data_IF_119431003137
#
_entry.id   IF_119431003137
#
_cell.length_a   1.000
_cell.length_b   1.000
_cell.length_c   1.000
_cell.angle_alpha   90.00
_cell.angle_beta   90.00
_cell.angle_gamma   90.00
#
_symmetry.space_group_name_H-M   'P 1'
#
loop_
_entity.id
_entity.type
_entity.pdbx_description
1 polymer ?
#
# COMPACT_ATOMS: atom_id res chain seq x y z
N UNK A 1 -16.24 -23.75 -52.69
CA UNK A 1 -15.09 -22.65 -51.60
C UNK A 1 -15.98 -22.08 -51.41
N UNK A 2 -16.61 -22.11 -50.40
CA UNK A 2 -17.37 -20.61 -50.20
C UNK A 2 -16.60 -20.14 -48.82
N UNK A 3 -16.03 -19.08 -48.53
CA UNK A 3 -15.42 -18.17 -47.49
C UNK A 3 -15.94 -18.22 -46.09
N UNK A 4 -15.97 -17.99 -45.26
CA UNK A 4 -16.30 -17.50 -43.95
C UNK A 4 -15.89 -15.37 -44.14
N UNK A 5 -17.02 -14.98 -43.64
CA UNK A 5 -16.91 -13.61 -43.33
C UNK A 5 -15.72 -13.26 -42.25
N UNK A 6 -15.15 -11.98 -42.03
CA UNK A 6 -14.52 -11.70 -41.28
C UNK A 6 -14.50 -11.25 -40.17
N UNK A 7 -14.32 -11.63 -38.82
CA UNK A 7 -15.04 -11.06 -37.78
C UNK A 7 -14.57 -9.73 -37.28
N UNK A 8 -15.16 -8.72 -37.33
CA UNK A 8 -14.87 -7.18 -36.62
C UNK A 8 -13.90 -7.32 -35.82
N UNK A 9 -12.63 -7.25 -35.91
CA UNK A 9 -11.65 -6.55 -34.91
C UNK A 9 -12.40 -6.06 -33.52
N UNK A 10 -12.13 -6.84 -32.26
CA UNK A 10 -12.27 -6.49 -31.16
C UNK A 10 -11.48 -4.68 -31.32
N UNK A 11 -12.10 -3.68 -30.81
CA UNK A 11 -11.56 -2.34 -30.74
C UNK A 11 -10.79 -2.57 -29.12
N UNK A 12 -9.61 -2.42 -29.12
CA UNK A 12 -8.93 -2.37 -27.91
C UNK A 12 -9.26 -0.89 -27.17
N UNK A 13 -10.42 -0.84 -26.68
CA UNK A 13 -10.62 0.33 -25.17
C UNK A 13 -9.05 0.40 -24.77
N UNK A 14 -9.01 2.05 -24.80
CA UNK A 14 -7.53 1.92 -24.31
C UNK A 14 -8.32 2.38 -22.80
N UNK A 15 -6.73 2.29 -21.92
CA UNK A 15 -7.38 2.03 -20.41
C UNK A 15 -8.01 3.59 -19.50
N UNK A 16 -7.88 4.27 -20.49
CA UNK A 16 -8.62 5.39 -19.96
C UNK A 16 -9.63 5.45 -20.18
N UNK A 17 -10.30 4.64 -21.29
CA UNK A 17 -11.74 5.37 -21.29
C UNK A 17 -12.77 3.45 -20.61
N UNK A 18 -11.69 2.54 -20.39
CA UNK A 18 -12.44 1.42 -19.71
C UNK A 18 -12.75 2.29 -18.21
N UNK A 19 -11.51 2.80 -17.52
CA UNK A 19 -11.86 3.60 -16.63
C UNK A 19 -12.98 4.76 -16.25
N UNK A 20 -13.28 5.44 -17.26
CA UNK A 20 -14.20 6.60 -17.58
C UNK A 20 -15.44 5.82 -17.45
N UNK A 21 -15.83 5.06 -18.04
CA UNK A 21 -17.00 3.80 -18.27
C UNK A 21 -17.64 3.27 -16.85
N UNK A 22 -16.23 2.87 -16.19
CA UNK A 22 -16.65 1.76 -15.42
C UNK A 22 -16.46 2.99 -13.77
N UNK A 23 -15.71 4.43 -13.56
CA UNK A 23 -16.06 5.58 -12.89
C UNK A 23 -17.42 5.73 -13.15
N UNK A 24 -18.35 6.24 -13.91
CA UNK A 24 -19.71 6.54 -14.34
C UNK A 24 -20.76 5.79 -14.04
N UNK A 25 -20.37 4.17 -14.36
CA UNK A 25 -21.21 3.17 -13.55
C UNK A 25 -20.94 3.18 -12.00
N UNK A 26 -20.11 3.19 -11.38
CA UNK A 26 -19.88 3.67 -10.19
C UNK A 26 -20.87 4.93 -9.32
N UNK A 27 -20.33 5.48 -10.05
CA UNK A 27 -21.35 7.05 -9.74
C UNK A 27 -22.65 7.16 -9.65
N UNK A 28 -23.27 6.13 -11.21
CA UNK A 28 -24.72 5.79 -11.45
C UNK A 28 -25.36 5.01 -10.47
N UNK A 29 -24.62 3.95 -9.75
CA UNK A 29 -24.82 2.95 -8.48
C UNK A 29 -24.65 3.85 -7.28
N UNK A 30 -24.23 4.46 -7.36
CA UNK A 30 -24.29 5.41 -6.23
C UNK A 30 -25.26 6.45 -5.48
N UNK A 31 -25.47 7.13 -7.20
CA UNK A 31 -26.87 8.30 -7.17
C UNK A 31 -27.85 7.54 -7.07
N UNK A 32 -28.27 6.25 -7.11
CA UNK A 32 -29.60 5.53 -7.23
C UNK A 32 -29.80 4.45 -5.38
N UNK A 33 -28.63 4.54 -4.58
CA UNK A 33 -28.64 4.20 -3.29
C UNK A 33 -29.30 2.66 -3.08
N UNK A 34 -29.03 1.96 -4.44
CA UNK A 34 -29.02 0.12 -3.99
C UNK A 34 -27.69 -0.23 -4.13
N UNK A 35 -27.81 -0.99 -2.48
CA UNK A 35 -26.73 -1.50 -2.31
C UNK A 35 -26.91 -3.37 -2.40
N UNK A 36 -26.50 -3.45 -4.11
CA UNK A 36 -26.93 -5.00 -4.14
C UNK A 36 -25.78 -5.27 -5.50
N UNK A 37 -24.70 -5.92 -5.30
CA UNK A 37 -23.78 -6.50 -6.52
C UNK A 37 -25.05 -7.53 -7.41
N UNK A 38 -24.61 -6.89 -8.76
CA UNK A 38 -25.04 -8.27 -9.51
C UNK A 38 -25.35 -9.62 -9.00
N UNK A 39 -25.74 -10.33 -8.99
CA UNK A 39 -26.31 -11.99 -8.55
C UNK A 39 -25.44 -12.93 -9.96
N UNK A 40 -24.85 -13.93 -9.20
CA UNK A 40 -23.75 -14.41 -9.88
C UNK A 40 -24.77 -15.50 -10.53
N UNK A 41 -24.39 -15.36 -11.97
CA UNK A 41 -25.31 -16.27 -13.11
C UNK A 41 -24.69 -18.05 -13.06
N UNK A 42 -25.72 -19.00 -12.65
CA UNK A 42 -26.01 -20.21 -12.46
C UNK A 42 -24.79 -21.14 -13.25
N UNK A 43 -23.63 -21.79 -12.74
CA UNK A 43 -23.06 -22.69 -13.47
C UNK A 43 -23.83 -24.12 -12.57
N UNK A 44 -23.91 -24.74 -13.29
CA UNK A 44 -24.38 -26.22 -13.13
C UNK A 44 -23.08 -26.77 -12.89
N UNK A 45 -22.84 -27.06 -11.55
CA UNK A 45 -22.06 -28.65 -11.85
C UNK A 45 -22.18 -29.31 -10.40
N UNK A 46 -22.54 -30.20 -10.33
CA UNK A 46 -23.36 -31.25 -9.18
C UNK A 46 -21.45 -31.69 -8.38
N UNK A 47 -22.07 -31.51 -7.03
CA UNK A 47 -20.48 -31.99 -6.48
C UNK A 47 -20.67 -33.11 -6.18
N UNK A 48 -19.33 -33.79 -6.40
CA UNK A 48 -19.45 -35.50 -5.86
C UNK A 48 -19.35 -35.08 -4.06
N UNK A 49 -19.87 -36.03 -3.22
CA UNK A 49 -19.90 -36.43 -1.83
C UNK A 49 -18.43 -36.51 -1.28
N UNK A 50 -18.44 -36.12 -0.19
CA UNK A 50 -17.20 -36.36 0.69
C UNK A 50 -17.72 -36.93 2.43
N UNK A 51 -18.15 -37.99 2.49
CA UNK A 51 -18.66 -38.39 3.78
C UNK A 51 -18.80 -40.03 3.80
N UNK A 52 -17.45 -40.55 3.86
CA UNK A 52 -17.21 -41.66 4.49
C UNK A 52 -15.35 -42.07 4.97
N UNK A 53 -14.95 -41.22 6.15
CA UNK A 53 -14.07 -41.89 7.09
C UNK A 53 -14.18 -41.47 8.51
N UNK A 54 -14.43 -42.58 9.15
CA UNK A 54 -14.73 -42.59 10.83
C UNK A 54 -13.55 -42.46 11.46
N UNK A 55 -13.51 -41.72 12.28
CA UNK A 55 -13.34 -41.57 14.15
C UNK A 55 -11.80 -42.08 13.99
N UNK A 56 -11.01 -41.44 14.61
CA UNK A 56 -9.77 -41.41 15.77
C UNK A 56 -9.30 -40.71 16.48
N UNK A 57 -9.34 -40.33 17.37
CA UNK A 57 -8.80 -40.20 18.95
C UNK A 57 -8.03 -38.10 18.59
N UNK A 58 -8.65 -37.61 19.77
CA UNK A 58 -8.42 -36.35 20.25
C UNK A 58 -6.58 -36.03 20.67
N UNK A 59 -5.88 -34.95 20.57
CA UNK A 59 -4.95 -34.88 21.11
C UNK A 59 -4.90 -33.89 22.56
N UNK A 60 -4.46 -33.79 23.81
CA UNK A 60 -4.54 -33.10 24.76
C UNK A 60 -4.57 -31.33 24.89
N UNK A 61 -4.78 -30.54 25.61
CA UNK A 61 -4.31 -29.38 26.06
C UNK A 61 -3.21 -29.26 26.93
N UNK A 62 -2.03 -28.05 25.82
CA UNK A 62 -1.04 -27.98 26.63
C UNK A 62 -0.97 -26.79 27.43
N UNK A 63 -1.76 -26.85 28.69
CA UNK A 63 -1.15 -25.79 29.74
C UNK A 63 -1.57 -26.65 31.39
N UNK A 64 -0.43 -27.36 31.72
CA UNK A 64 0.31 -27.73 32.82
C UNK A 64 1.74 -28.08 33.12
N UNK A 65 2.05 -27.54 33.64
CA UNK A 65 3.73 -27.99 33.55
C UNK A 65 4.39 -26.41 34.80
N UNK A 66 5.13 -26.32 35.37
CA UNK A 66 6.38 -25.87 36.45
C UNK A 66 6.38 -24.64 36.90
N UNK A 67 5.98 -24.91 38.25
CA UNK A 67 6.20 -24.08 39.34
C UNK A 67 7.20 -25.22 40.60
N UNK A 68 8.02 -24.43 40.79
CA UNK A 68 9.12 -24.61 42.09
C UNK A 68 10.23 -25.51 41.42
N UNK A 69 11.29 -24.47 41.93
CA UNK A 69 12.60 -24.77 42.32
C UNK A 69 13.91 -23.95 42.12
N UNK A 70 13.59 -23.27 43.75
CA UNK A 70 14.63 -22.02 43.66
C UNK A 70 16.39 -22.60 44.28
N UNK A 71 17.36 -22.21 43.88
CA UNK A 71 18.50 -21.48 45.20
C UNK A 71 19.64 -20.73 44.67
N UNK A 72 19.49 -19.74 45.56
CA UNK A 72 21.19 -18.27 45.35
C UNK A 72 22.40 -18.69 45.08
N UNK A 73 22.73 -18.16 44.04
CA UNK A 73 23.99 -17.91 43.57
C UNK A 73 24.66 -16.61 43.06
N UNK A 74 26.15 -15.99 43.91
CA UNK A 74 26.45 -14.76 43.36
C UNK A 74 26.94 -14.32 41.99
N UNK A 75 26.76 -13.41 41.65
CA UNK A 75 28.46 -12.17 41.04
C UNK A 75 29.22 -13.19 41.16
N UNK A 76 29.64 -13.02 39.59
CA UNK A 76 30.90 -12.20 38.94
C UNK A 76 31.23 -12.46 37.93
N UNK A 77 31.80 -10.97 37.78
CA UNK A 77 32.01 -10.33 36.04
C UNK A 77 33.32 -11.44 35.47
N UNK A 78 33.76 -11.51 34.37
CA UNK A 78 34.94 -10.83 34.19
C UNK A 78 34.39 -10.23 32.50
N UNK A 79 35.13 -8.59 32.51
CA UNK A 79 35.24 -8.64 31.10
C UNK A 79 35.51 -8.69 30.00
N UNK A 80 35.68 -8.40 29.29
CA UNK A 80 36.69 -8.31 28.35
C UNK A 80 37.02 -7.51 27.49
N UNK A 81 38.67 -6.56 27.26
CA UNK A 81 39.18 -5.98 26.30
C UNK A 81 38.32 -6.08 25.32
N UNK A 82 38.10 -4.57 24.98
CA UNK A 82 37.80 -3.87 23.82
C UNK A 82 38.63 -4.30 22.37
N UNK A 83 37.59 -4.21 21.10
CA UNK A 83 38.22 -4.03 20.08
C UNK A 83 36.62 -2.94 19.13
N UNK A 84 37.52 -2.30 18.78
CA UNK A 84 36.90 -1.34 18.22
C UNK A 84 35.62 -1.99 16.75
N UNK A 85 34.23 -1.91 17.23
CA UNK A 85 32.84 -1.96 15.81
C UNK A 85 32.88 -0.11 15.68
N UNK A 86 33.16 0.54 15.25
CA UNK A 86 33.07 1.85 14.45
C UNK A 86 32.88 1.10 13.02
N UNK A 87 31.80 0.62 12.30
CA UNK A 87 31.76 0.11 10.83
C UNK A 87 30.70 -0.51 10.47
N UNK A 88 29.94 -0.75 11.32
CA UNK A 88 28.89 -2.51 10.40
C UNK A 88 27.37 -1.61 10.81
N UNK A 89 27.25 -0.62 11.57
CA UNK A 89 26.01 -0.10 11.49
C UNK A 89 25.31 0.71 10.41
N UNK A 90 26.41 1.74 9.33
CA UNK A 90 26.14 2.46 8.22
C UNK A 90 25.47 1.55 7.24
N UNK A 91 26.47 0.42 6.87
CA UNK A 91 26.62 -0.25 5.61
C UNK A 91 24.95 -1.36 5.61
N UNK A 92 24.84 -1.51 7.09
CA UNK A 92 23.70 -2.26 6.89
C UNK A 92 22.47 -1.50 6.41
N UNK A 93 22.21 -0.27 7.11
CA UNK A 93 21.17 0.50 7.16
C UNK A 93 20.97 1.18 5.70
N UNK A 94 22.38 1.37 4.67
CA UNK A 94 22.16 1.62 3.29
C UNK A 94 21.59 0.49 2.43
N UNK A 95 22.12 -0.76 2.97
CA UNK A 95 21.94 -1.42 2.15
C UNK A 95 20.30 -2.64 2.13
N UNK A 96 19.81 -1.96 3.26
CA UNK A 96 18.41 -2.38 3.62
C UNK A 96 17.19 -0.95 2.72
N UNK A 97 18.03 -0.29 2.66
CA UNK A 97 17.47 0.82 2.06
C UNK A 97 17.33 0.59 0.32
N UNK A 98 18.45 0.31 -0.31
CA UNK A 98 19.16 -0.02 -1.39
C UNK A 98 18.06 -0.87 -2.11
N UNK A 99 17.78 -1.96 -0.87
CA UNK A 99 17.07 -3.39 -1.09
C UNK A 99 15.39 -3.22 -1.15
N UNK A 100 15.24 -1.88 -0.39
CA UNK A 100 13.83 -1.30 -0.35
C UNK A 100 13.48 -0.46 -2.04
N UNK A 101 14.46 0.31 -2.26
CA UNK A 101 14.25 1.22 -3.53
C UNK A 101 14.23 -0.04 -4.89
N UNK A 102 14.71 -0.84 -5.06
CA UNK A 102 15.28 -2.11 -6.22
C UNK A 102 13.68 -2.65 -6.03
N UNK A 103 13.42 -3.44 -4.79
CA UNK A 103 11.89 -4.16 -4.73
C UNK A 103 10.49 -3.18 -4.65
N UNK A 104 10.80 -1.82 -4.36
CA UNK A 104 9.70 -0.79 -5.04
C UNK A 104 9.35 -0.52 -6.32
N UNK A 105 11.17 -0.63 -6.76
CA UNK A 105 10.81 -0.29 -8.50
C UNK A 105 10.42 -1.40 -9.39
N UNK A 106 11.14 -2.80 -9.04
CA UNK A 106 10.39 -3.73 -9.61
C UNK A 106 9.01 -4.20 -9.06
N UNK A 107 8.08 -3.47 -7.84
CA UNK A 107 6.85 -4.06 -8.06
C UNK A 107 6.56 -2.74 -8.81
N UNK A 108 6.96 -1.90 -9.65
CA UNK A 108 6.35 -0.90 -10.54
C UNK A 108 5.88 0.54 -9.81
N UNK A 109 6.91 0.64 -8.58
CA UNK A 109 6.33 1.78 -8.04
C UNK A 109 7.65 2.68 -8.42
N UNK A 110 7.82 3.99 -8.46
CA UNK A 110 9.13 4.98 -8.60
C UNK A 110 9.11 5.95 -7.31
N UNK A 111 10.51 5.97 -7.07
CA UNK A 111 11.26 6.22 -5.62
C UNK A 111 11.98 7.10 -6.21
N UNK A 112 11.40 8.68 -5.51
CA UNK A 112 12.41 9.88 -5.32
C UNK A 112 13.26 10.10 -3.92
N UNK A 113 14.34 9.94 -3.86
CA UNK A 113 14.77 10.18 -2.55
C UNK A 113 15.19 11.88 -2.40
N UNK A 114 14.82 12.45 -1.25
CA UNK A 114 14.89 13.80 -1.47
C UNK A 114 15.33 13.91 0.49
N UNK A 115 15.93 15.34 0.32
CA UNK A 115 16.56 15.94 2.10
C UNK A 115 15.93 17.02 2.45
N UNK A 116 14.88 16.36 3.49
CA UNK A 116 14.25 17.78 4.06
C UNK A 116 12.60 18.06 3.29
N UNK A 117 11.97 18.47 4.15
CA UNK A 117 11.09 19.35 3.47
C UNK A 117 10.72 20.42 2.60
N UNK A 118 11.72 21.19 2.12
CA UNK A 118 11.75 21.70 1.11
C UNK A 118 11.99 21.34 -0.39
N UNK A 119 13.09 20.07 -0.24
CA UNK A 119 13.14 19.25 -1.56
C UNK A 119 11.76 17.90 -1.69
N UNK A 120 11.45 17.80 -0.87
CA UNK A 120 10.03 17.07 -0.80
C UNK A 120 8.93 17.83 -1.26
N UNK A 121 8.82 19.32 -0.81
CA UNK A 121 7.87 19.91 -1.58
C UNK A 121 7.43 19.90 -3.20
N UNK A 122 9.00 20.39 -3.69
CA UNK A 122 9.89 20.54 -4.84
C UNK A 122 9.20 19.00 -5.64
N UNK A 123 9.60 18.07 -5.15
CA UNK A 123 9.60 16.62 -5.76
C UNK A 123 8.20 16.29 -6.09
N UNK A 124 7.16 16.61 -4.99
CA UNK A 124 6.19 16.27 -4.93
C UNK A 124 5.36 17.32 -5.82
N UNK A 125 5.72 18.57 -6.21
CA UNK A 125 5.09 19.43 -7.01
C UNK A 125 5.47 18.53 -8.83
N UNK A 126 6.61 18.38 -8.90
CA UNK A 126 7.12 17.82 -9.86
C UNK A 126 6.44 16.55 -10.36
N UNK A 127 6.13 15.81 -9.51
CA UNK A 127 5.49 14.65 -9.33
C UNK A 127 4.19 14.93 -9.91
N UNK A 128 3.59 15.56 -9.39
CA UNK A 128 1.68 16.11 -9.16
C UNK A 128 1.60 16.59 -10.82
N UNK A 129 2.52 17.35 -11.61
CA UNK A 129 2.61 18.34 -12.51
C UNK A 129 3.01 17.00 -13.63
N UNK A 130 3.66 16.12 -13.37
CA UNK A 130 4.18 14.84 -14.30
C UNK A 130 3.47 14.11 -14.79
N UNK A 131 2.68 13.36 -13.75
CA UNK A 131 0.94 13.02 -13.98
C UNK A 131 -0.16 14.14 -14.41
N UNK A 132 -0.31 15.52 -14.52
CA UNK A 132 -1.29 16.41 -14.79
C UNK A 132 -2.17 16.31 -13.94
N UNK A 133 -1.68 15.97 -12.64
CA UNK A 133 -2.81 16.12 -11.24
C UNK A 133 -3.19 17.24 -10.93
N UNK A 134 -4.89 17.82 -10.87
CA UNK A 134 -5.10 19.22 -10.68
C UNK A 134 -5.61 19.33 -9.58
N UNK A 135 -6.45 18.08 -9.16
CA UNK A 135 -7.42 18.06 -7.90
C UNK A 135 -6.25 16.73 -7.18
N UNK A 136 -5.99 17.27 -5.85
CA UNK A 136 -5.41 16.66 -4.94
C UNK A 136 -5.64 16.49 -3.69
N UNK A 137 -5.88 15.35 -3.07
CA UNK A 137 -6.04 15.44 -1.65
C UNK A 137 -5.17 14.86 -0.71
N UNK A 138 -4.76 14.95 0.48
CA UNK A 138 -3.61 14.62 1.30
C UNK A 138 -4.46 14.22 2.71
N UNK A 139 -3.79 13.01 3.45
CA UNK A 139 -3.87 13.05 4.58
C UNK A 139 -3.65 13.76 5.83
N UNK A 140 -4.48 13.81 7.06
CA UNK A 140 -4.09 14.66 7.93
C UNK A 140 -2.62 14.61 8.82
N UNK A 141 -1.81 13.77 8.27
CA UNK A 141 -0.30 14.16 8.85
C UNK A 141 -0.42 15.38 8.27
N UNK A 142 0.74 15.93 9.75
CA UNK A 142 1.50 16.88 9.56
C UNK A 142 2.05 18.14 8.33
N UNK A 143 2.77 16.69 7.87
CA UNK A 143 4.09 16.89 7.22
C UNK A 143 3.58 16.96 5.64
N UNK A 144 2.25 16.27 5.38
CA UNK A 144 1.45 16.38 4.13
C UNK A 144 0.71 17.24 3.75
N UNK A 145 -0.03 17.80 5.31
CA UNK A 145 -1.07 19.43 4.96
C UNK A 145 0.06 20.53 5.08
N UNK A 146 1.53 20.16 5.89
CA UNK A 146 2.48 21.37 5.82
C UNK A 146 2.98 21.68 3.76
N UNK A 147 3.61 20.03 3.13
CA UNK A 147 4.18 20.58 1.96
C UNK A 147 2.48 20.76 1.03
N UNK A 148 1.56 20.63 1.07
CA UNK A 148 0.28 20.66 0.01
C UNK A 148 -0.04 22.00 0.41
N UNK A 149 -0.09 22.92 1.32
CA UNK A 149 -0.23 24.01 1.71
C UNK A 149 1.06 24.82 0.89
N UNK A 150 2.41 24.16 0.82
CA UNK A 150 3.19 25.08 0.46
C UNK A 150 3.41 25.07 -1.07
N UNK A 151 2.76 23.94 -1.75
CA UNK A 151 2.40 23.73 -3.21
C UNK A 151 1.82 25.36 -3.96
N UNK A 152 1.19 25.87 -3.48
CA UNK A 152 0.29 27.31 -3.91
C UNK A 152 -0.66 26.88 -4.55
N UNK A 153 -1.44 28.15 -5.24
CA UNK A 153 -2.56 27.73 -6.08
C UNK A 153 -2.56 27.08 -7.22
N UNK A 154 -1.63 25.95 -8.12
CA UNK A 154 -1.55 25.05 -8.78
C UNK A 154 -2.17 24.21 -8.82
N UNK A 155 -3.24 23.64 -7.57
CA UNK A 155 -3.50 22.58 -7.37
C UNK A 155 -4.87 23.21 -6.17
N UNK A 156 -5.95 21.82 -6.96
CA UNK A 156 -7.17 22.38 -6.22
C UNK A 156 -6.80 21.14 -4.78
N UNK A 157 -6.81 22.00 -3.69
CA UNK A 157 -7.04 20.73 -2.41
C UNK A 157 -7.53 20.73 -1.65
N UNK A 158 -8.09 19.20 -2.09
CA UNK A 158 -9.39 19.21 -0.93
C UNK A 158 -9.59 18.85 0.30
N UNK A 159 -10.18 19.19 1.26
CA UNK A 159 -10.26 19.01 2.39
C UNK A 159 -11.12 17.16 2.75
N UNK A 160 -9.90 16.32 3.38
CA UNK A 160 -10.80 15.10 3.62
C UNK A 160 -11.92 14.69 4.14
N UNK A 161 -11.88 15.68 5.19
CA UNK A 161 -13.13 15.48 6.21
C UNK A 161 -14.63 16.10 5.32
N UNK A 162 -14.55 16.88 4.43
CA UNK A 162 -15.84 17.16 3.26
C UNK A 162 -15.90 16.39 2.47
N UNK A 163 -15.29 15.91 2.14
CA UNK A 163 -14.49 15.12 0.58
C UNK A 163 -16.17 13.95 0.52
N UNK A 164 -17.30 14.57 0.33
CA UNK A 164 -18.18 12.54 -0.52
C UNK A 164 -17.39 12.08 -0.92
N UNK A 165 -17.64 10.78 -1.10
CA UNK A 165 -17.34 9.58 -1.60
C UNK A 165 -16.60 9.86 -3.57
N UNK A 166 -17.90 10.19 -4.20
CA UNK A 166 -17.62 10.95 -5.31
C UNK A 166 -16.71 11.87 -5.72
N UNK A 167 -16.53 12.70 -4.85
CA UNK A 167 -15.58 14.23 -4.85
C UNK A 167 -13.99 13.23 -4.95
N UNK A 168 -14.17 12.47 -3.78
CA UNK A 168 -12.60 11.93 -3.67
C UNK A 168 -12.98 11.04 -5.23
N UNK A 169 -13.60 9.80 -5.52
CA UNK A 169 -13.12 9.34 -6.86
C UNK A 169 -13.36 10.33 -7.99
N UNK A 170 -13.39 11.51 -7.64
CA UNK A 170 -12.85 12.81 -8.95
C UNK A 170 -11.84 13.33 -8.97
N UNK A 171 -10.89 12.94 -7.94
CA UNK A 171 -9.37 13.58 -6.96
C UNK A 171 -8.23 12.64 -8.36
N UNK A 172 -7.70 13.45 -8.67
CA UNK A 172 -6.49 13.05 -9.36
C UNK A 172 -5.24 12.14 -8.77
N UNK A 173 -5.13 12.61 -7.45
CA UNK A 173 -4.13 12.12 -6.93
C UNK A 173 -4.24 12.21 -4.86
N UNK A 174 -3.74 11.48 -4.50
CA UNK A 174 -3.65 10.86 -3.06
C UNK A 174 -2.60 11.19 -2.30
N UNK A 175 -2.18 11.94 -1.52
CA UNK A 175 -1.12 12.10 -1.07
C UNK A 175 -1.17 11.89 0.59
N UNK A 176 -0.26 10.90 1.18
CA UNK A 176 -0.60 10.01 2.44
C UNK A 176 1.06 9.82 3.38
N UNK A 177 1.23 9.69 4.39
CA UNK A 177 2.40 8.80 4.90
C UNK A 177 2.24 7.16 4.85
N UNK A 178 3.67 6.91 4.98
CA UNK A 178 3.54 5.34 5.38
C UNK A 178 4.52 5.16 6.53
N UNK A 179 4.06 4.92 7.75
CA UNK A 179 4.55 4.81 8.53
C UNK A 179 6.07 3.52 8.72
N UNK A 180 5.78 2.48 7.92
CA UNK A 180 6.96 1.41 7.65
C UNK A 180 7.05 1.30 5.87
N UNK A 181 8.27 1.58 5.83
CA UNK A 181 8.38 0.23 4.55
C UNK A 181 9.28 -1.26 4.74
N UNK A 182 8.62 -1.90 3.71
CA UNK A 182 9.22 -3.53 4.18
C UNK A 182 10.50 -3.75 2.78
N UNK A 183 11.64 -3.69 3.23
CA UNK A 183 12.53 -3.78 2.20
C UNK A 183 12.73 -5.07 1.65
N UNK A 184 12.05 -6.25 1.92
CA UNK A 184 12.48 -7.43 1.28
C UNK A 184 11.33 -7.62 0.40
N UNK A 185 10.23 -6.77 0.14
CA UNK A 185 9.32 -7.10 -0.77
C UNK A 185 9.42 -5.51 -1.45
N UNK A 186 9.45 -4.50 -1.16
CA UNK A 186 9.42 -3.53 -1.80
C UNK A 186 7.76 -2.45 -1.15
N UNK A 187 7.02 -2.89 -0.10
CA UNK A 187 5.66 -3.17 0.41
C UNK A 187 5.96 -1.25 1.38
N UNK A 188 5.05 -0.62 1.27
CA UNK A 188 4.33 0.31 2.45
C UNK A 188 3.33 -0.44 3.62
N UNK A 189 3.75 0.37 4.55
CA UNK A 189 2.91 -0.13 5.58
C UNK A 189 1.79 1.40 6.24
N UNK A 190 0.57 1.11 6.06
CA UNK A 190 0.17 2.39 6.68
C UNK A 190 -0.86 1.95 7.18
N UNK A 191 -0.97 2.97 8.64
CA UNK A 191 -1.73 2.12 9.43
C UNK A 191 -2.78 3.00 9.95
N UNK A 192 -4.14 2.86 10.09
CA UNK A 192 -5.18 3.22 10.65
C UNK A 192 -4.75 4.25 12.02
N UNK A 193 -4.65 4.13 12.98
CA UNK A 193 -4.48 5.21 14.08
C UNK A 193 -3.17 6.81 13.29
N UNK A 194 -2.58 6.49 12.37
CA UNK A 194 -1.61 7.38 12.09
C UNK A 194 -2.10 8.36 10.56
N UNK A 195 -3.24 7.27 9.86
CA UNK A 195 -3.54 7.53 8.39
C UNK A 195 -4.95 7.07 8.29
N UNK A 196 -5.56 8.26 8.64
CA UNK A 196 -7.28 7.85 9.20
C UNK A 196 -8.24 7.59 7.92
N UNK A 197 -7.80 7.71 6.58
CA UNK A 197 -8.05 7.58 5.34
C UNK A 197 -7.71 6.64 4.36
N UNK A 198 -8.05 5.14 4.72
CA UNK A 198 -7.30 4.54 3.62
C UNK A 198 -7.72 4.50 2.39
N UNK A 199 -9.22 5.17 1.84
CA UNK A 199 -9.26 5.40 0.52
C UNK A 199 -8.46 6.43 -0.14
N UNK A 200 -7.37 6.87 0.45
CA UNK A 200 -6.32 8.21 -0.10
C UNK A 200 -5.35 7.85 -0.91
N UNK A 201 -5.24 6.27 -0.42
CA UNK A 201 -3.85 5.35 -0.64
C UNK A 201 -5.07 4.35 -2.06
N UNK A 202 -6.27 4.50 -2.00
CA UNK A 202 -6.80 2.88 -2.98
C UNK A 202 -8.00 3.87 -4.15
N UNK A 203 -8.09 4.83 -4.09
CA UNK A 203 -9.01 5.39 -4.84
C UNK A 203 -8.28 6.44 -5.81
N UNK A 204 -7.56 7.53 -5.55
CA UNK A 204 -7.38 8.10 -6.38
C UNK A 204 -6.30 7.69 -7.60
N UNK A 205 -6.42 7.65 -9.04
CA UNK A 205 -5.13 7.19 -9.44
C UNK A 205 -3.67 7.00 -9.59
N UNK A 206 -3.33 8.43 -8.32
CA UNK A 206 -1.84 8.24 -8.80
C UNK A 206 -2.17 8.54 -7.04
N UNK A 207 -1.22 7.25 -6.16
CA UNK A 207 -1.17 7.68 -4.57
C UNK A 207 0.35 7.99 -4.52
N UNK A 208 1.02 9.21 -3.93
CA UNK A 208 2.39 9.87 -3.38
C UNK A 208 1.95 9.35 -2.62
N UNK A 209 3.31 8.85 -1.87
CA UNK A 209 3.80 8.71 0.00
C UNK A 209 5.00 9.08 -0.05
N UNK A 210 4.66 9.97 0.83
CA UNK A 210 6.09 10.08 2.19
C UNK A 210 6.44 8.82 3.32
N UNK A 211 7.82 8.43 2.66
CA UNK A 211 8.19 7.58 3.57
C UNK A 211 9.50 7.87 4.18
N UNK A 212 9.71 8.39 5.81
CA UNK A 212 11.22 8.47 6.24
C UNK A 212 11.92 6.98 6.37
N UNK A 213 13.53 7.31 5.72
CA UNK A 213 13.85 6.26 5.45
C UNK A 213 14.31 5.46 6.42
N UNK A 214 14.26 6.15 7.49
CA UNK A 214 14.71 5.51 8.80
C UNK A 214 13.71 4.66 9.73
N UNK A 215 12.18 4.38 8.30
CA UNK A 215 11.18 3.56 9.33
C UNK A 215 11.29 2.67 7.92
N UNK A 216 12.68 2.13 7.16
CA UNK A 216 12.58 1.30 6.64
C UNK A 216 13.12 -0.16 7.60
N UNK A 217 12.14 -0.99 7.31
CA UNK A 217 12.52 -2.68 8.11
C UNK A 217 13.49 -3.49 7.18
N UNK A 218 13.84 -4.51 7.50
CA UNK A 218 14.46 -5.58 7.02
C UNK A 218 13.22 -6.55 6.38
N UNK A 219 12.31 -7.18 7.15
CA UNK A 219 11.21 -7.67 6.47
C UNK A 219 10.30 -7.38 7.08
N UNK A 220 8.76 -8.08 6.80
CA UNK A 220 7.30 -7.96 7.42
C UNK A 220 7.22 -8.23 8.55
N UNK A 221 8.27 -9.39 9.42
CA UNK A 221 7.68 -9.86 10.43
C UNK A 221 8.81 -8.14 11.59
N UNK A 222 9.86 -7.67 11.15
CA UNK A 222 10.25 -6.35 11.37
C UNK A 222 9.44 -5.45 12.00
N UNK A 223 8.55 -4.96 10.47
CA UNK A 223 7.00 -4.45 10.68
C UNK A 223 6.22 -4.02 11.43
N UNK A 224 5.67 -5.68 11.45
CA UNK A 224 4.55 -5.92 12.58
C UNK A 224 4.76 -5.87 13.82
N UNK A 225 5.93 -5.93 14.16
CA UNK A 225 6.39 -5.92 15.89
C UNK A 225 6.81 -3.90 15.75
N UNK A 226 6.67 -3.28 14.90
CA UNK A 226 6.46 -1.91 15.51
C UNK A 226 5.46 -1.01 14.67
N UNK A 227 4.24 -2.02 14.47
CA UNK A 227 2.66 -1.31 13.75
C UNK A 227 2.33 -1.09 15.80
N UNK A 228 1.83 0.00 15.36
CA UNK A 228 1.00 0.40 17.12
C UNK A 228 -0.38 -0.60 17.25
N UNK A 229 -0.04 -0.69 18.13
CA UNK A 229 -1.39 -1.56 18.96
C UNK A 229 -2.52 -1.05 18.39
N UNK A 230 -2.61 0.64 18.67
CA UNK A 230 -3.99 1.27 18.71
C UNK A 230 -4.80 1.14 17.28
N UNK A 231 -3.92 0.87 16.42
CA UNK A 231 -4.40 0.77 14.84
C UNK A 231 -5.28 -0.81 14.48
N UNK A 232 -6.28 -0.59 14.47
CA UNK A 232 -7.38 -1.25 14.02
C UNK A 232 -7.71 -1.79 12.81
N UNK A 233 -6.19 -1.87 11.78
CA UNK A 233 -6.20 -1.74 10.55
C UNK A 233 -4.93 -1.72 9.62
N UNK A 234 -4.10 -2.27 9.43
CA UNK A 234 -2.83 -1.73 8.22
C UNK A 234 -3.36 -2.13 6.81
N UNK A 235 -2.62 -1.08 6.18
CA UNK A 235 -2.77 -1.17 4.82
C UNK A 235 -1.45 -2.04 4.04
N UNK A 236 -1.19 -2.80 3.31
CA UNK A 236 -0.12 -3.27 2.66
C UNK A 236 -0.04 -2.89 1.55
N UNK A 237 0.91 -1.61 0.77
CA UNK A 237 0.89 -1.77 -0.33
C UNK A 237 1.95 -1.86 -1.25
N UNK A 238 1.63 -3.06 -2.20
CA UNK A 238 2.81 -3.45 -3.00
C UNK A 238 3.20 -2.93 -4.31
N UNK A 239 3.93 -1.67 -4.81
CA UNK A 239 3.53 -1.14 -5.65
C UNK A 239 1.86 -0.78 -6.58
N UNK A 240 1.90 -0.07 -7.53
CA UNK A 240 0.52 -0.13 -7.77
C UNK A 240 -0.16 -0.93 -8.82
N UNK A 241 -1.47 -0.86 -8.22
CA UNK A 241 -2.53 -1.42 -8.47
C UNK A 241 -2.90 -2.32 -9.78
N UNK A 242 -1.94 -3.75 -9.80
CA UNK A 242 -2.38 -4.49 -10.74
C UNK A 242 -3.47 -5.95 -10.90
N UNK A 243 -4.74 -5.30 -12.02
CA UNK A 243 -5.91 -6.33 -11.85
C UNK A 243 -4.68 -7.52 -12.69
N UNK A 244 -4.55 -8.46 -12.26
CA UNK A 244 -3.86 -9.79 -13.35
C UNK A 244 -5.58 -10.59 -13.09
N UNK A 245 -5.85 -10.73 -14.86
CA UNK A 245 -6.77 -11.19 -15.21
C UNK A 245 -8.47 -11.45 -14.77
N UNK A 246 -8.81 -10.50 -14.98
CA UNK A 246 -10.71 -10.92 -15.22
C UNK A 246 -11.76 -11.46 -16.12
N UNK A 247 -10.28 -11.14 -17.56
CA UNK A 247 -10.46 -11.59 -19.30
C UNK A 247 -9.27 -11.43 -19.94
N UNK A 248 -8.13 -11.92 -19.53
CA UNK A 248 -6.80 -12.66 -20.48
C UNK A 248 -6.09 -11.18 -21.09
N UNK A 249 -6.53 -9.86 -20.32
CA UNK A 249 -6.63 -8.28 -20.63
C UNK A 249 -5.83 -8.00 -19.49
N UNK A 250 -4.48 -7.58 -19.38
CA UNK A 250 -4.14 -6.43 -17.99
C UNK A 250 -4.92 -5.40 -17.99
N UNK A 251 -5.66 -5.48 -17.42
CA UNK A 251 -6.08 -4.08 -17.12
C UNK A 251 -5.66 -3.32 -15.49
N UNK A 252 -4.90 -2.34 -15.92
CA UNK A 252 -4.10 -1.84 -14.69
C UNK A 252 -5.22 -0.82 -14.10
N UNK A 253 -5.41 -0.73 -12.32
CA UNK A 253 -6.05 0.32 -11.99
C UNK A 253 -7.60 0.27 -11.80
N UNK A 254 -8.39 -1.22 -11.85
CA UNK A 254 -9.52 -0.89 -11.89
C UNK A 254 -9.86 -0.92 -10.10
N UNK A 255 -9.59 -1.59 -9.55
CA UNK A 255 -9.44 -1.53 -7.87
C UNK A 255 -8.60 -0.75 -7.04
N UNK A 256 -7.07 0.17 -7.54
CA UNK A 256 -6.49 1.01 -6.90
C UNK A 256 -6.07 2.07 -7.22
N UNK A 257 -4.66 2.18 -6.94
CA UNK A 257 -4.17 3.92 -7.74
C UNK A 257 -3.16 2.77 -8.97
N UNK A 258 -3.34 3.52 -9.71
CA UNK A 258 -2.54 3.40 -11.48
C UNK A 258 -1.07 3.25 -11.03
N UNK A 259 -0.62 4.65 -10.77
CA UNK A 259 0.72 5.22 -10.41
C UNK A 259 0.92 5.18 -8.73
N UNK A 260 2.02 4.70 -8.72
CA UNK A 260 2.71 5.08 -6.87
C UNK A 260 3.94 4.92 -6.88
N UNK A 261 3.93 6.78 -6.08
CA UNK A 261 5.44 7.81 -6.28
C UNK A 261 5.60 7.57 -4.59
N UNK A 262 7.10 7.30 -4.54
CA UNK A 262 7.31 7.09 -3.15
C UNK A 262 8.64 8.66 -2.92
N UNK A 263 8.17 9.70 -1.89
CA UNK A 263 9.48 10.42 -1.83
C UNK A 263 10.16 9.68 -0.72
N UNK A 264 10.92 9.35 -0.44
CA UNK A 264 11.61 8.80 0.49
C UNK A 264 12.77 10.00 1.23
N UNK A 265 12.22 9.62 2.04
CA UNK A 265 12.77 11.47 3.14
C UNK A 265 14.08 10.69 3.81
N UNK A 266 14.87 11.66 3.57
CA UNK A 266 16.22 11.26 4.43
C UNK A 266 16.66 12.49 5.34
N UNK A 267 17.01 12.32 6.43
CA UNK A 267 17.44 13.09 7.67
C UNK A 267 18.55 14.02 7.21
N UNK A 268 18.46 15.39 7.08
CA UNK A 268 19.53 16.27 6.61
C UNK A 268 20.52 16.74 7.69
#
# INVERSE_FOLDING_TARGET
MAGRPARPGGTVMRADDARRAIMRAIRENLARGESSPPGPLSVVSSPPDPLSLRAGSSPPDPLSAMRRGGTTGESRSPSPEGRGGQGVRTQGSQGVRTRFTEELAAAGAQCTVVCGAAEAGRALARTLAGVHARRVVGSDAPLVQRLLHALGDGFVLEPLDRLSRDELFACDAGVTTAQWGIAETGTLVLESAREKSRLLSLVPPTHVVLLSAGCICESLGDALARVSVASHAITLITGPSRTSDIELTPVVGVHGPQTLHVLLLEEA
#
